data_IF_960677231738
#
_entry.id   IF_960677231738
#
_cell.length_a   1.000
_cell.length_b   1.000
_cell.length_c   1.000
_cell.angle_alpha   90.00
_cell.angle_beta   90.00
_cell.angle_gamma   90.00
#
_symmetry.space_group_name_H-M   'P 1'
#
loop_
_entity.id
_entity.type
_entity.pdbx_description
1 polymer ?
#
# COMPACT_ATOMS: atom_id res chain seq x y z
N UNK A 1 8.58 -20.40 23.40
CA UNK A 1 10.23 -20.25 22.62
C UNK A 1 9.47 -20.50 20.87
N UNK A 2 10.41 -19.97 20.07
CA UNK A 2 10.17 -20.06 18.66
C UNK A 2 11.33 -21.10 17.84
N UNK A 3 10.73 -22.33 18.19
CA UNK A 3 11.29 -23.44 17.59
C UNK A 3 11.15 -24.54 16.46
N UNK A 4 10.63 -23.34 15.34
CA UNK A 4 10.58 -24.06 13.99
C UNK A 4 12.14 -23.98 13.09
N UNK A 5 12.50 -24.67 11.92
CA UNK A 5 13.25 -24.42 11.30
C UNK A 5 13.09 -23.25 10.09
N UNK A 6 13.04 -21.91 10.52
CA UNK A 6 12.68 -21.12 9.42
C UNK A 6 13.33 -21.07 8.17
N UNK A 7 14.38 -21.67 8.51
CA UNK A 7 15.32 -22.02 7.07
C UNK A 7 14.21 -22.90 6.23
N UNK A 8 13.95 -23.81 6.61
CA UNK A 8 13.32 -25.21 5.98
C UNK A 8 11.83 -24.49 5.64
N UNK A 9 10.91 -23.80 6.57
CA UNK A 9 10.15 -22.46 5.97
C UNK A 9 9.90 -22.46 4.71
N UNK A 10 11.01 -21.13 4.63
CA UNK A 10 11.50 -20.46 3.19
C UNK A 10 11.97 -21.55 2.30
N UNK A 11 12.57 -22.47 2.33
CA UNK A 11 12.80 -23.36 1.16
C UNK A 11 11.50 -24.17 0.72
N UNK A 12 10.89 -24.19 1.64
CA UNK A 12 9.45 -24.94 0.99
C UNK A 12 8.19 -24.13 0.35
N UNK A 13 8.37 -22.34 0.45
CA UNK A 13 7.72 -21.48 0.10
C UNK A 13 8.80 -21.34 -1.56
N UNK A 14 9.70 -22.32 -1.43
CA UNK A 14 10.42 -22.12 -3.09
C UNK A 14 11.79 -20.82 -2.76
N UNK A 15 12.28 -20.38 -1.90
CA UNK A 15 13.08 -19.20 -1.44
C UNK A 15 14.22 -20.21 -1.59
N UNK A 16 15.67 -19.11 -2.18
CA UNK A 16 17.13 -19.31 -1.52
C UNK A 16 17.72 -19.05 -0.47
N UNK A 17 18.23 -20.11 0.16
CA UNK A 17 18.40 -19.88 1.72
C UNK A 17 20.02 -20.04 2.02
N UNK A 18 20.06 -19.09 2.68
CA UNK A 18 21.96 -18.80 3.09
C UNK A 18 22.00 -18.84 4.72
N UNK A 19 22.68 -19.39 5.06
CA UNK A 19 23.01 -19.28 6.67
C UNK A 19 24.51 -19.26 6.46
N UNK A 20 24.79 -18.04 7.54
CA UNK A 20 26.01 -17.38 8.40
C UNK A 20 26.09 -17.70 9.60
N UNK A 21 27.03 -18.40 10.45
CA UNK A 21 27.68 -18.87 11.43
C UNK A 21 27.86 -17.49 11.84
N UNK A 22 27.99 -17.39 13.50
CA UNK A 22 28.97 -16.64 14.17
C UNK A 22 30.41 -16.44 13.32
N UNK A 23 31.43 -15.49 13.61
CA UNK A 23 32.55 -15.74 13.89
C UNK A 23 33.26 -16.65 15.35
N UNK A 24 34.64 -17.44 15.00
CA UNK A 24 35.01 -17.53 16.06
C UNK A 24 35.17 -16.80 17.20
N UNK A 25 35.10 -15.55 17.45
CA UNK A 25 35.34 -14.39 18.64
C UNK A 25 33.69 -14.63 18.99
N UNK A 26 32.76 -14.74 18.25
CA UNK A 26 31.60 -14.67 18.73
C UNK A 26 30.34 -14.03 17.88
N UNK A 27 31.33 -12.46 17.43
CA UNK A 27 30.94 -11.70 16.11
C UNK A 27 30.22 -12.08 14.74
N UNK A 28 29.60 -11.46 14.44
CA UNK A 28 29.08 -11.97 12.95
C UNK A 28 30.29 -12.07 12.22
N UNK A 29 30.17 -13.18 10.94
CA UNK A 29 31.26 -13.62 10.03
C UNK A 29 31.21 -12.50 9.24
N UNK A 30 31.43 -11.06 9.06
CA UNK A 30 31.07 -10.09 7.94
C UNK A 30 31.59 -10.73 6.09
N UNK A 31 32.64 -11.69 6.21
CA UNK A 31 33.37 -12.14 5.50
C UNK A 31 32.49 -13.25 4.91
N UNK A 32 31.93 -13.47 5.81
CA UNK A 32 30.92 -15.18 5.33
C UNK A 32 29.33 -14.37 4.74
N UNK A 33 29.10 -13.42 5.48
CA UNK A 33 27.63 -12.85 5.33
C UNK A 33 28.10 -11.51 3.96
N UNK A 34 29.28 -11.39 3.70
CA UNK A 34 29.39 -11.11 2.21
C UNK A 34 29.04 -11.91 1.35
N UNK A 35 29.54 -13.08 1.39
CA UNK A 35 29.51 -13.74 0.49
C UNK A 35 28.47 -14.33 0.08
N UNK A 36 27.30 -14.72 1.09
CA UNK A 36 26.14 -14.58 1.54
C UNK A 36 25.27 -13.68 0.36
N UNK A 37 25.14 -12.73 0.52
CA UNK A 37 24.76 -11.50 -0.33
C UNK A 37 25.71 -11.65 -1.89
N UNK A 38 26.93 -12.26 -2.02
CA UNK A 38 27.03 -12.58 -3.35
C UNK A 38 26.38 -12.98 -4.30
N UNK A 39 26.03 -14.75 -3.14
CA UNK A 39 25.44 -15.92 -4.25
C UNK A 39 23.66 -15.10 -3.82
N UNK A 40 23.14 -14.79 -2.72
CA UNK A 40 21.84 -13.94 -2.81
C UNK A 40 21.60 -13.35 -4.26
N UNK A 41 22.83 -12.51 -5.23
CA UNK A 41 22.56 -11.35 -6.22
C UNK A 41 22.77 -12.46 -7.29
N UNK A 42 23.26 -13.36 -7.14
CA UNK A 42 23.54 -14.09 -8.06
C UNK A 42 22.53 -14.88 -8.89
N UNK A 43 21.57 -15.33 -7.44
CA UNK A 43 20.39 -16.22 -7.98
C UNK A 43 19.34 -15.11 -8.13
N UNK A 44 18.66 -14.84 -9.42
CA UNK A 44 17.79 -13.88 -9.92
C UNK A 44 16.18 -14.40 -9.92
N UNK A 45 16.75 -16.02 -10.08
CA UNK A 45 15.12 -16.34 -10.37
C UNK A 45 14.09 -16.91 -9.22
N UNK A 46 14.84 -16.44 -8.23
CA UNK A 46 14.29 -16.48 -6.58
C UNK A 46 14.77 -15.53 -5.31
N UNK A 47 13.17 -14.91 -4.67
CA UNK A 47 13.65 -14.16 -3.60
C UNK A 47 14.53 -14.97 -2.47
N UNK A 48 15.51 -14.23 -1.90
CA UNK A 48 17.18 -15.03 -0.93
C UNK A 48 16.08 -14.59 0.33
N UNK A 49 16.82 -15.33 1.20
CA UNK A 49 16.87 -15.57 2.81
C UNK A 49 18.08 -15.70 3.47
N UNK A 50 18.90 -14.83 4.07
CA UNK A 50 20.04 -14.83 4.44
C UNK A 50 19.62 -14.91 5.92
N UNK A 51 20.22 -16.31 6.41
CA UNK A 51 19.91 -16.20 8.21
C UNK A 51 21.12 -16.33 8.36
N UNK A 52 21.35 -15.25 9.39
CA UNK A 52 22.54 -14.56 10.30
C UNK A 52 22.33 -14.95 11.52
N UNK A 53 23.43 -15.67 12.12
CA UNK A 53 23.43 -16.11 13.99
C UNK A 53 24.42 -14.53 14.13
N UNK A 54 23.68 -14.05 15.21
CA UNK A 54 24.18 -13.59 16.07
C UNK A 54 24.35 -13.73 17.76
N UNK A 55 24.85 -12.78 18.26
CA UNK A 55 24.67 -12.65 20.15
C UNK A 55 24.15 -11.62 20.04
N UNK A 56 22.94 -11.66 20.61
CA UNK A 56 22.16 -10.23 20.72
C UNK A 56 23.30 -9.31 21.68
N UNK A 57 23.45 -7.93 21.89
CA UNK A 57 24.21 -7.47 22.96
C UNK A 57 25.72 -7.92 22.76
N UNK A 58 25.83 -8.62 21.90
CA UNK A 58 27.80 -8.27 21.99
C UNK A 58 28.88 -7.58 21.86
N UNK A 59 29.49 -7.10 22.06
CA UNK A 59 30.49 -7.73 23.18
C UNK A 59 30.04 -7.25 24.96
N UNK A 60 28.60 -6.81 24.80
CA UNK A 60 28.43 -6.37 26.41
C UNK A 60 28.74 -7.58 27.44
N UNK A 61 29.82 -7.20 28.19
CA UNK A 61 29.91 -8.60 29.18
C UNK A 61 29.10 -9.44 30.09
N UNK A 62 27.98 -8.80 30.28
CA UNK A 62 26.72 -9.06 31.28
C UNK A 62 25.86 -9.30 31.19
N UNK A 63 25.26 -8.26 29.87
CA UNK A 63 24.37 -8.41 28.74
C UNK A 63 23.75 -8.84 27.81
N UNK A 64 25.18 -9.74 27.02
CA UNK A 64 25.62 -9.76 26.03
C UNK A 64 24.26 -11.66 26.03
N UNK A 65 23.62 -11.91 25.23
CA UNK A 65 22.62 -12.79 25.41
C UNK A 65 21.31 -12.96 25.79
N UNK A 66 20.83 -11.71 26.29
CA UNK A 66 20.31 -11.30 27.17
C UNK A 66 18.88 -11.01 26.77
N UNK A 67 17.58 -11.28 27.12
CA UNK A 67 16.49 -10.48 26.56
C UNK A 67 16.20 -8.97 27.49
N UNK A 68 17.03 -8.94 28.51
CA UNK A 68 17.07 -7.76 28.89
C UNK A 68 17.66 -6.56 27.89
N UNK A 69 18.50 -6.87 27.49
CA UNK A 69 19.45 -6.17 26.38
C UNK A 69 18.65 -5.41 25.13
N UNK A 70 17.46 -6.20 25.04
CA UNK A 70 16.23 -6.03 24.22
C UNK A 70 15.98 -4.31 23.65
N UNK A 71 15.33 -3.98 24.91
CA UNK A 71 14.08 -2.75 25.09
C UNK A 71 14.56 -1.71 26.11
N UNK A 72 16.05 -1.82 26.54
CA UNK A 72 16.14 -0.82 27.91
C UNK A 72 17.33 -0.55 27.60
N UNK A 73 17.82 0.57 28.58
CA UNK A 73 19.36 0.90 28.52
C UNK A 73 20.34 -0.23 29.23
N UNK A 74 21.23 -0.30 28.53
CA UNK A 74 22.28 -1.10 29.16
C UNK A 74 22.64 -0.93 31.12
N UNK A 75 22.51 0.86 31.01
CA UNK A 75 23.32 0.78 32.32
C UNK A 75 24.38 1.28 32.00
N UNK A 76 25.18 2.38 33.25
CA UNK A 76 26.30 3.54 32.83
C UNK A 76 27.69 2.24 33.56
N UNK A 77 27.53 1.35 33.82
CA UNK A 77 28.87 0.02 34.34
C UNK A 77 28.92 -0.88 33.19
N UNK A 78 27.59 -1.03 32.38
CA UNK A 78 27.87 -2.25 31.66
C UNK A 78 28.18 -1.28 30.48
N UNK A 79 27.97 0.00 29.80
CA UNK A 79 28.45 0.58 28.46
C UNK A 79 30.23 0.99 28.99
N UNK A 80 30.25 0.96 30.45
CA UNK A 80 31.41 1.23 30.74
C UNK A 80 32.45 0.35 30.38
N UNK A 81 31.87 -0.83 30.82
CA UNK A 81 32.36 -2.41 30.63
C UNK A 81 32.46 -2.71 28.83
N UNK A 82 31.90 -2.21 28.46
CA UNK A 82 31.56 -2.87 26.87
C UNK A 82 32.44 -2.40 26.05
N UNK A 83 33.12 -1.05 26.38
CA UNK A 83 33.74 0.11 25.81
C UNK A 83 35.18 -0.56 26.05
N UNK A 84 35.69 -1.02 27.42
CA UNK A 84 37.02 -1.11 27.55
C UNK A 84 36.92 -2.64 26.99
N UNK A 85 36.15 -3.06 26.48
CA UNK A 85 36.43 -5.00 25.59
C UNK A 85 36.65 -4.29 24.59
N UNK A 86 36.07 -3.42 23.98
CA UNK A 86 35.81 -2.49 22.47
C UNK A 86 37.14 -1.77 22.79
N UNK A 87 38.04 -1.59 23.61
CA UNK A 87 39.44 -0.75 23.29
C UNK A 87 38.99 0.31 23.44
N UNK A 88 37.46 1.07 23.57
CA UNK A 88 37.31 2.62 23.99
C UNK A 88 37.65 3.08 25.57
N UNK A 89 37.48 4.49 25.30
CA UNK A 89 37.79 5.18 26.72
C UNK A 89 36.03 5.23 27.40
N UNK A 90 36.18 4.79 28.61
CA UNK A 90 34.73 4.34 29.23
C UNK A 90 34.20 5.50 29.79
N UNK A 91 35.30 6.68 30.23
CA UNK A 91 34.87 8.12 30.29
C UNK A 91 33.58 9.28 29.34
N UNK A 92 34.17 8.74 27.98
CA UNK A 92 34.06 9.38 27.08
C UNK A 92 32.26 9.17 26.19
N UNK A 93 31.48 10.25 25.72
CA UNK A 93 30.74 9.29 25.35
C UNK A 93 30.18 10.17 23.47
N UNK A 94 29.61 9.52 22.75
CA UNK A 94 29.75 9.46 21.38
C UNK A 94 31.04 9.60 20.76
N UNK A 95 31.82 8.73 20.95
CA UNK A 95 33.44 8.79 20.66
C UNK A 95 33.26 8.42 19.22
N UNK A 96 33.35 9.16 18.20
CA UNK A 96 34.00 8.89 16.80
C UNK A 96 35.76 9.23 16.38
N UNK A 97 36.04 7.68 16.34
CA UNK A 97 37.39 8.11 15.57
C UNK A 97 37.74 8.60 14.21
N UNK A 98 38.32 9.03 13.66
CA UNK A 98 38.63 9.89 12.80
C UNK A 98 39.17 9.11 11.29
N UNK A 99 39.51 8.42 11.50
CA UNK A 99 39.44 6.89 11.05
C UNK A 99 37.99 6.14 9.92
N UNK A 100 37.21 5.81 11.20
CA UNK A 100 36.13 5.37 11.06
C UNK A 100 35.28 6.29 10.65
N UNK A 101 35.36 7.77 10.63
CA UNK A 101 34.87 8.45 10.30
C UNK A 101 34.94 8.99 8.54
N UNK A 102 36.03 8.73 8.54
CA UNK A 102 36.77 9.34 6.88
C UNK A 102 36.65 7.41 6.09
N UNK A 103 36.78 6.72 6.22
CA UNK A 103 36.55 5.24 5.89
C UNK A 103 34.91 5.18 5.56
N UNK A 104 33.92 5.44 6.19
CA UNK A 104 32.81 5.34 6.40
C UNK A 104 32.22 6.37 4.86
N UNK A 105 32.85 7.98 5.38
CA UNK A 105 32.32 8.96 3.88
C UNK A 105 32.89 8.05 2.91
N UNK A 106 33.61 7.37 2.33
CA UNK A 106 34.00 7.31 1.01
C UNK A 106 32.69 6.69 0.21
N UNK A 107 31.41 6.40 1.44
CA UNK A 107 30.12 6.36 0.54
C UNK A 107 29.99 6.95 -0.17
N UNK A 108 29.73 8.05 0.00
CA UNK A 108 29.62 9.11 -0.49
C UNK A 108 29.88 9.96 -1.73
N UNK A 109 31.65 9.03 -2.38
CA UNK A 109 31.95 9.16 -3.53
C UNK A 109 31.70 7.82 -4.10
N UNK A 110 31.21 6.68 -3.43
CA UNK A 110 30.68 5.78 -4.72
C UNK A 110 29.69 6.31 -5.01
N UNK A 111 28.81 6.91 -4.13
CA UNK A 111 27.56 6.86 -4.74
C UNK A 111 27.17 8.10 -5.65
N UNK A 112 27.66 8.65 -5.68
CA UNK A 112 28.19 10.00 -6.52
C UNK A 112 28.69 9.37 -7.75
N UNK A 113 29.66 8.55 -8.24
CA UNK A 113 29.90 8.08 -9.21
C UNK A 113 28.84 6.82 -9.83
N UNK A 114 28.17 5.94 -9.06
CA UNK A 114 27.02 5.15 -9.38
C UNK A 114 25.53 6.43 -10.03
N UNK A 115 26.12 7.10 -9.21
CA UNK A 115 24.53 8.44 -9.11
C UNK A 115 25.16 8.90 -10.92
N UNK A 116 25.94 9.37 -11.19
CA UNK A 116 26.74 10.36 -12.36
C UNK A 116 26.36 8.91 -13.72
N UNK A 117 26.64 7.84 -13.04
CA UNK A 117 26.85 6.54 -14.13
C UNK A 117 25.14 6.65 -14.24
N UNK A 118 24.58 6.27 -13.81
CA UNK A 118 23.26 6.44 -13.97
C UNK A 118 22.47 7.06 -14.45
N UNK A 119 22.58 8.53 -14.09
CA UNK A 119 22.54 9.26 -15.03
C UNK A 119 22.81 9.70 -16.68
N UNK A 120 24.05 9.13 -16.85
CA UNK A 120 24.54 9.12 -17.93
C UNK A 120 23.58 8.01 -18.88
N UNK A 121 22.80 7.06 -18.53
CA UNK A 121 22.82 5.91 -18.70
C UNK A 121 20.81 6.16 -18.95
N UNK A 122 20.77 6.75 -18.16
CA UNK A 122 18.95 7.61 -17.93
C UNK A 122 18.81 8.68 -19.34
N UNK A 123 20.07 9.33 -19.40
CA UNK A 123 20.25 10.72 -20.63
C UNK A 123 20.17 9.87 -21.96
N UNK A 124 20.72 9.27 -22.06
CA UNK A 124 20.48 8.31 -22.75
C UNK A 124 19.69 6.86 -23.55
N UNK A 125 18.88 6.44 -22.39
CA UNK A 125 17.72 6.02 -22.56
C UNK A 125 16.43 7.10 -22.96
N UNK A 126 16.58 8.54 -21.61
CA UNK A 126 15.47 9.34 -22.26
C UNK A 126 15.48 10.03 -23.97
N UNK A 127 16.78 10.11 -24.41
CA UNK A 127 16.60 10.50 -25.52
C UNK A 127 16.37 9.34 -27.18
N UNK A 128 16.83 7.87 -26.24
CA UNK A 128 15.87 7.04 -27.08
C UNK A 128 14.39 6.39 -27.15
N UNK A 129 13.86 6.96 -25.98
CA UNK A 129 12.55 6.87 -25.49
C UNK A 129 11.73 7.70 -25.14
N UNK A 130 11.83 8.86 -26.34
CA UNK A 130 10.69 9.96 -26.01
C UNK A 130 9.05 9.76 -25.27
N UNK A 131 8.94 9.11 -25.45
CA UNK A 131 7.21 8.61 -25.18
C UNK A 131 7.03 7.90 -23.52
N UNK A 132 8.30 7.26 -22.89
CA UNK A 132 8.59 6.76 -21.78
C UNK A 132 9.19 7.19 -20.91
N UNK A 133 9.86 8.47 -21.68
CA UNK A 133 10.35 9.20 -20.60
C UNK A 133 9.63 10.79 -20.20
N UNK A 134 8.90 11.01 -21.41
CA UNK A 134 7.53 11.71 -20.66
C UNK A 134 6.86 11.42 -19.80
N UNK A 135 6.40 9.96 -20.15
CA UNK A 135 5.33 9.08 -19.28
C UNK A 135 6.28 8.84 -17.80
N UNK A 136 7.40 8.50 -17.91
CA UNK A 136 8.43 8.79 -16.78
C UNK A 136 7.91 10.17 -15.72
N UNK A 137 8.30 11.28 -16.70
CA UNK A 137 8.51 12.50 -16.09
C UNK A 137 7.26 13.00 -14.93
N UNK A 138 6.11 12.85 -16.01
CA UNK A 138 4.45 12.77 -15.58
C UNK A 138 4.17 11.53 -13.71
N UNK A 139 5.03 10.49 -14.33
CA UNK A 139 4.63 9.82 -12.84
C UNK A 139 5.43 10.35 -12.08
N UNK A 140 6.80 10.70 -11.89
CA UNK A 140 7.21 11.57 -11.14
C UNK A 140 7.39 12.77 -10.32
N UNK A 141 6.15 13.57 -11.55
CA UNK A 141 5.39 14.87 -10.66
C UNK A 141 4.35 14.54 -9.92
N UNK A 142 4.14 12.53 -10.43
CA UNK A 142 2.51 12.51 -9.66
C UNK A 142 1.96 13.19 -10.20
N UNK A 143 1.32 13.60 -11.32
CA UNK A 143 1.02 14.08 -12.19
C UNK A 143 -0.37 13.21 -13.13
N UNK A 144 -1.53 13.24 -13.09
CA UNK A 144 -2.70 12.66 -13.98
C UNK A 144 -2.55 13.00 -14.96
N UNK A 145 -2.38 12.27 -16.71
CA UNK A 145 -3.11 12.81 -18.03
C UNK A 145 -3.65 13.87 -18.06
N UNK A 146 -3.95 15.05 -18.89
CA UNK A 146 -4.58 16.24 -18.99
C UNK A 146 -6.20 15.03 -19.50
N UNK A 147 -7.06 15.48 -19.12
CA UNK A 147 -8.73 15.26 -19.67
C UNK A 147 -8.90 13.44 -19.07
N UNK A 148 -8.27 13.22 -18.23
CA UNK A 148 -8.22 11.52 -17.72
C UNK A 148 -9.80 11.62 -17.31
N UNK A 149 -10.45 12.67 -16.66
CA UNK A 149 -11.65 12.41 -15.96
C UNK A 149 -12.68 12.44 -17.15
N UNK A 150 -12.55 12.65 -18.53
CA UNK A 150 -13.12 12.08 -19.23
C UNK A 150 -13.55 10.74 -19.44
N UNK A 151 -12.87 10.03 -19.11
CA UNK A 151 -12.91 8.45 -19.63
C UNK A 151 -13.63 7.74 -18.88
N UNK A 152 -14.19 8.63 -17.43
CA UNK A 152 -14.74 8.32 -16.41
C UNK A 152 -16.34 7.54 -17.15
N UNK A 153 -16.92 6.62 -16.18
CA UNK A 153 -18.36 6.28 -17.14
C UNK A 153 -19.39 6.96 -16.65
N UNK A 154 -20.47 7.63 -18.01
CA UNK A 154 -21.72 8.35 -17.17
C UNK A 154 -22.51 6.89 -17.11
N UNK A 155 -23.49 7.46 -15.86
CA UNK A 155 -24.68 6.40 -15.18
C UNK A 155 -25.55 7.35 -15.25
N UNK A 156 -26.71 6.22 -15.99
CA UNK A 156 -28.04 6.85 -16.00
C UNK A 156 -29.17 6.80 -14.90
N UNK A 157 -29.54 8.19 -14.63
CA UNK A 157 -30.61 8.24 -13.73
C UNK A 157 -31.68 7.66 -13.62
N UNK A 158 -32.28 6.48 -12.48
CA UNK A 158 -33.16 6.09 -12.65
C UNK A 158 -32.74 3.98 -13.01
N UNK A 159 -31.68 4.20 -13.48
CA UNK A 159 -30.87 2.83 -13.74
C UNK A 159 -30.68 2.01 -12.09
N UNK A 160 -30.51 0.83 -11.58
CA UNK A 160 -29.98 -0.07 -10.85
C UNK A 160 -28.75 -0.45 -11.40
N UNK A 161 -27.84 -0.69 -10.29
CA UNK A 161 -26.37 -1.16 -10.02
C UNK A 161 -25.79 -0.91 -8.88
N UNK A 162 -25.05 -2.03 -8.63
CA UNK A 162 -24.24 -2.15 -6.78
C UNK A 162 -22.92 -0.95 -7.40
N UNK A 163 -22.49 -0.64 -5.92
CA UNK A 163 -21.37 0.40 -5.91
C UNK A 163 -20.30 -0.30 -6.53
N UNK A 164 -20.03 -1.69 -6.05
CA UNK A 164 -19.20 -2.68 -6.77
C UNK A 164 -18.96 -2.38 -8.12
N UNK A 165 -20.29 -2.89 -8.59
CA UNK A 165 -19.98 -3.21 -10.31
C UNK A 165 -19.43 -1.87 -11.04
N UNK A 166 -19.98 -0.51 -10.59
CA UNK A 166 -19.54 0.38 -10.90
C UNK A 166 -18.18 1.03 -11.09
N UNK A 167 -17.91 0.46 -9.64
CA UNK A 167 -15.97 0.46 -9.64
C UNK A 167 -15.27 -0.51 -10.23
N UNK A 168 -15.62 -1.57 -10.57
CA UNK A 168 -15.16 -2.28 -12.11
C UNK A 168 -15.54 -1.67 -13.48
N UNK A 169 -16.09 -1.15 -13.70
CA UNK A 169 -16.37 -0.20 -15.06
C UNK A 169 -15.53 1.34 -14.66
N UNK A 170 -15.56 1.47 -13.51
CA UNK A 170 -14.51 3.04 -13.03
C UNK A 170 -12.99 2.05 -13.38
N UNK A 171 -12.76 0.84 -13.00
CA UNK A 171 -10.97 0.84 -12.78
C UNK A 171 -10.69 0.59 -14.18
N UNK A 172 -11.61 -0.33 -14.99
CA UNK A 172 -11.26 -0.77 -16.50
C UNK A 172 -11.39 0.20 -17.71
N UNK A 173 -12.32 1.69 -17.15
CA UNK A 173 -12.31 2.94 -17.90
C UNK A 173 -10.77 3.51 -17.84
N UNK A 174 -10.75 3.60 -16.50
CA UNK A 174 -9.19 4.57 -16.09
C UNK A 174 -8.17 3.98 -16.45
N UNK A 175 -8.32 2.17 -16.26
CA UNK A 175 -6.77 1.48 -16.91
C UNK A 175 -6.59 1.53 -18.09
N UNK A 176 -7.23 2.21 -19.08
CA UNK A 176 -6.51 3.01 -20.74
C UNK A 176 -5.71 3.44 -20.75
N UNK A 177 -5.88 4.34 -19.69
CA UNK A 177 -5.24 5.89 -19.87
C UNK A 177 -4.34 6.27 -18.71
N UNK A 178 -4.47 5.46 -17.59
CA UNK A 178 -3.72 5.41 -16.49
C UNK A 178 -2.82 4.18 -16.29
N UNK A 179 -1.42 4.29 -16.97
CA UNK A 179 -0.67 2.86 -17.05
C UNK A 179 0.16 2.93 -15.69
N UNK A 180 -0.05 3.76 -14.65
CA UNK A 180 0.63 3.78 -13.64
C UNK A 180 -0.54 2.84 -12.57
N UNK A 181 -1.86 2.63 -12.76
CA UNK A 181 -2.84 1.79 -12.06
C UNK A 181 -3.13 0.75 -12.37
N UNK A 182 -2.98 -0.13 -11.57
CA UNK A 182 -2.54 -1.59 -11.44
C UNK A 182 -2.78 -1.97 -10.09
N UNK A 183 -3.37 -3.38 -9.62
CA UNK A 183 -3.77 -3.75 -8.37
C UNK A 183 -4.35 -5.35 -8.57
N UNK A 184 -5.22 -5.32 -7.66
CA UNK A 184 -5.83 -6.53 -7.97
C UNK A 184 -6.49 -6.87 -6.39
N UNK A 185 -6.62 -8.46 -5.53
CA UNK A 185 -7.95 -8.52 -5.22
C UNK A 185 -7.17 -10.17 -4.10
N UNK A 186 -7.56 -9.93 -2.78
CA UNK A 186 -7.30 -11.30 -2.01
C UNK A 186 -8.45 -12.48 -2.24
N UNK A 187 -7.93 -12.83 -3.33
CA UNK A 187 -9.34 -14.20 -3.78
C UNK A 187 -10.31 -13.34 -4.40
N UNK A 188 -11.08 -12.64 -4.05
CA UNK A 188 -12.11 -11.93 -4.53
C UNK A 188 -12.22 -11.08 -5.44
N UNK A 189 -11.45 -11.46 -7.18
CA UNK A 189 -11.12 -10.33 -7.85
C UNK A 189 -12.52 -10.09 -8.76
N UNK A 190 -13.20 -11.20 -8.92
CA UNK A 190 -14.63 -10.99 -9.44
C UNK A 190 -15.53 -10.50 -8.71
N UNK A 191 -15.84 -10.88 -6.91
CA UNK A 191 -16.83 -10.67 -5.87
C UNK A 191 -16.34 -9.21 -5.61
N UNK A 192 -15.69 -7.99 -6.03
CA UNK A 192 -15.29 -6.94 -5.57
C UNK A 192 -15.20 -6.21 -7.37
N UNK A 193 -14.97 -6.75 -8.04
CA UNK A 193 -15.13 -6.30 -9.31
C UNK A 193 -13.49 -5.27 -9.69
N UNK A 194 -12.40 -6.40 -9.51
CA UNK A 194 -11.42 -5.61 -9.37
C UNK A 194 -10.56 -6.19 -10.93
N UNK A 195 -10.95 -7.00 -11.08
CA UNK A 195 -10.26 -7.10 -12.58
C UNK A 195 -9.68 -6.45 -13.57
N UNK A 196 -9.38 -5.95 -14.08
CA UNK A 196 -8.47 -5.13 -15.74
C UNK A 196 -8.69 -6.25 -16.63
N UNK A 197 -9.56 -5.42 -17.40
CA UNK A 197 -9.50 -6.85 -18.77
C UNK A 197 -9.27 -6.40 -20.22
N UNK A 198 -9.18 -5.01 -20.20
CA UNK A 198 -8.20 -4.71 -21.14
C UNK A 198 -6.53 -5.62 -21.87
N UNK A 199 -6.78 -5.89 -23.12
CA UNK A 199 -5.70 -7.28 -23.42
C UNK A 199 -4.48 -7.31 -22.73
N UNK A 200 -3.73 -5.86 -23.05
CA UNK A 200 -2.38 -5.56 -22.75
C UNK A 200 -2.33 -5.62 -21.66
N UNK A 201 -3.78 -5.68 -20.64
CA UNK A 201 -3.16 -4.96 -18.79
C UNK A 201 -3.93 -6.12 -18.43
N UNK A 202 -4.57 -7.47 -18.75
CA UNK A 202 -5.68 -8.55 -18.20
C UNK A 202 -4.46 -9.30 -17.93
N UNK A 203 -3.45 -9.80 -18.32
CA UNK A 203 -2.48 -10.52 -17.93
C UNK A 203 -1.97 -10.15 -16.17
N UNK A 204 -2.02 -11.44 -15.51
CA UNK A 204 -1.55 -11.27 -14.23
C UNK A 204 0.25 -11.21 -13.56
N UNK A 205 0.32 -10.07 -13.32
CA UNK A 205 1.78 -9.63 -12.90
C UNK A 205 2.75 -10.69 -12.49
N UNK A 206 3.77 -11.31 -13.46
CA UNK A 206 4.61 -12.18 -13.67
C UNK A 206 5.84 -11.58 -12.46
N UNK A 207 6.43 -13.02 -12.01
CA UNK A 207 7.16 -12.87 -11.26
C UNK A 207 8.55 -13.04 -11.80
N UNK A 208 8.54 -13.02 -13.48
CA UNK A 208 9.56 -13.68 -13.82
C UNK A 208 10.47 -12.06 -14.95
N UNK A 209 9.90 -10.82 -15.10
CA UNK A 209 9.74 -9.98 -16.19
C UNK A 209 10.54 -10.10 -17.29
N UNK A 210 9.51 -11.33 -17.93
CA UNK A 210 9.58 -11.71 -19.22
C UNK A 210 8.49 -11.16 -19.93
N UNK A 211 7.94 -9.70 -19.53
CA UNK A 211 7.19 -9.17 -20.56
C UNK A 211 6.38 -7.87 -20.25
N UNK A 212 5.75 -7.18 -21.01
CA UNK A 212 4.73 -6.10 -20.62
C UNK A 212 4.16 -6.41 -19.47
N UNK A 213 4.32 -5.78 -18.24
CA UNK A 213 3.96 -6.68 -16.90
C UNK A 213 2.60 -6.33 -17.24
N UNK A 214 1.99 -7.67 -16.72
CA UNK A 214 0.66 -7.40 -16.43
C UNK A 214 0.21 -6.64 -15.13
N UNK A 215 -1.56 -5.96 -14.97
CA UNK A 215 -1.41 -4.92 -13.80
C UNK A 215 -2.25 -5.83 -12.86
N UNK A 216 -3.08 -7.15 -12.91
CA UNK A 216 -3.91 -7.62 -12.25
C UNK A 216 -2.81 -8.78 -11.26
N UNK A 217 -3.09 -7.83 -9.54
CA UNK A 217 -2.37 -9.02 -8.71
C UNK A 217 -3.13 -10.17 -8.28
N UNK A 218 -2.54 -11.20 -8.44
CA UNK A 218 -3.44 -12.24 -7.33
C UNK A 218 -3.03 -12.63 -6.20
N UNK A 219 -3.34 -11.55 -5.03
CA UNK A 219 -2.86 -11.64 -3.69
C UNK A 219 -2.94 -12.94 -2.68
N UNK A 220 -4.15 -13.86 -3.23
CA UNK A 220 -4.28 -14.61 -2.30
C UNK A 220 -5.14 -15.02 -1.12
N UNK A 221 -5.80 -15.59 -0.09
CA UNK A 221 -6.28 -14.93 0.93
C UNK A 221 -5.49 -14.89 1.61
N UNK A 222 -5.43 -13.54 1.70
CA UNK A 222 -4.08 -12.27 2.52
C UNK A 222 -4.15 -11.01 2.02
N UNK A 223 -5.17 -10.72 3.11
CA UNK A 223 -5.41 -9.27 3.36
C UNK A 223 -4.33 -8.27 3.80
N UNK A 224 -3.70 -8.93 4.62
CA UNK A 224 -2.32 -8.48 5.79
C UNK A 224 -1.20 -8.22 4.74
N UNK A 225 -0.55 -9.25 4.13
CA UNK A 225 -0.12 -9.03 3.22
C UNK A 225 -0.16 -8.57 2.10
N UNK A 226 -1.42 -8.44 1.57
CA UNK A 226 -1.58 -7.40 0.69
C UNK A 226 -1.46 -5.71 0.57
N UNK A 227 -1.80 -5.20 1.73
CA UNK A 227 -1.88 -4.06 2.42
C UNK A 227 -0.58 -3.90 2.38
N UNK A 228 0.33 -4.92 3.43
CA UNK A 228 1.85 -4.55 3.32
C UNK A 228 2.50 -4.15 2.04
N UNK A 229 2.06 -5.18 0.62
CA UNK A 229 2.76 -5.29 -0.35
C UNK A 229 1.94 -4.16 -0.75
N UNK A 230 0.95 -3.55 -0.75
CA UNK A 230 0.75 -2.09 -0.97
C UNK A 230 1.69 -1.08 -0.77
N UNK A 231 1.75 -0.90 0.37
CA UNK A 231 2.52 0.30 1.05
C UNK A 231 3.74 0.50 0.68
N UNK A 232 4.66 -1.00 0.26
CA UNK A 232 6.10 -1.31 -0.43
C UNK A 232 5.91 -1.14 -1.58
N UNK A 233 4.63 -0.73 -2.55
CA UNK A 233 4.39 -0.61 -4.15
C UNK A 233 4.57 1.18 -3.88
N UNK A 234 3.63 2.05 -3.32
CA UNK A 234 3.36 3.38 -3.08
C UNK A 234 4.76 3.76 -2.69
N UNK A 235 5.46 3.00 -1.32
CA UNK A 235 7.01 3.56 -1.31
C UNK A 235 8.01 3.42 -2.17
N UNK A 236 7.85 2.63 -3.08
CA UNK A 236 8.82 2.65 -4.21
C UNK A 236 8.31 3.96 -5.24
N UNK A 237 7.25 3.96 -5.23
CA UNK A 237 6.47 5.45 -5.95
C UNK A 237 5.98 5.22 -7.34
N UNK A 238 5.62 6.30 -8.07
CA UNK A 238 5.09 5.88 -9.30
C UNK A 238 3.88 5.50 -10.22
N UNK A 239 3.60 4.79 -8.92
CA UNK A 239 2.46 3.49 -9.02
C UNK A 239 1.16 4.29 -8.34
N UNK A 240 -0.22 4.40 -9.10
CA UNK A 240 -1.52 4.09 -8.30
C UNK A 240 -1.96 2.85 -8.02
N UNK A 241 -2.00 2.11 -7.01
CA UNK A 241 -1.84 0.54 -6.44
C UNK A 241 -3.75 0.77 -5.68
N UNK A 242 -4.00 -0.28 -6.24
CA UNK A 242 -5.22 -0.73 -5.92
C UNK A 242 -5.23 -2.44 -4.94
N UNK A 243 -6.13 -2.44 -4.22
CA UNK A 243 -6.55 -3.74 -3.79
C UNK A 243 -8.15 -4.52 -3.30
N UNK A 244 -8.28 -4.97 -3.19
CA UNK A 244 -9.70 -5.66 -2.95
C UNK A 244 -9.75 -6.80 -1.87
N UNK A 245 -10.58 -6.41 -1.11
CA UNK A 245 -11.20 -7.45 -0.25
C UNK A 245 -12.87 -7.63 0.06
N UNK A 246 -13.66 -8.27 0.86
CA UNK A 246 -14.85 -7.59 1.86
C UNK A 246 -14.43 -6.70 2.98
N UNK A 247 -15.44 -5.54 3.29
CA UNK A 247 -15.39 -5.20 4.42
C UNK A 247 -14.85 -5.56 5.12
N UNK A 248 -15.65 -6.70 5.26
CA UNK A 248 -15.56 -7.52 6.86
C UNK A 248 -14.13 -7.80 7.55
N UNK A 249 -13.78 -8.20 6.30
CA UNK A 249 -12.20 -8.10 6.46
C UNK A 249 -10.95 -7.36 6.63
N UNK A 250 -11.42 -6.17 6.28
CA UNK A 250 -10.62 -5.17 6.53
C UNK A 250 -9.88 -5.15 8.06
N UNK A 251 -10.55 -5.84 8.76
CA UNK A 251 -9.74 -6.40 10.18
C UNK A 251 -8.33 -7.09 10.17
N UNK A 252 -8.65 -8.08 8.92
CA UNK A 252 -7.41 -8.48 9.06
C UNK A 252 -6.31 -7.95 8.72
N UNK A 253 -6.30 -7.05 7.46
CA UNK A 253 -5.29 -5.82 7.33
C UNK A 253 -5.23 -4.92 7.74
N UNK A 254 -6.06 -4.29 9.31
CA UNK A 254 -5.84 -2.92 9.82
C UNK A 254 -4.52 -2.40 10.32
N UNK A 255 -3.84 -3.27 11.06
CA UNK A 255 -2.46 -2.62 11.14
C UNK A 255 -1.53 -1.91 9.94
N UNK A 256 -1.63 -2.78 8.66
CA UNK A 256 -0.75 -2.45 7.52
C UNK A 256 -2.21 -1.49 6.82
N UNK A 257 -3.29 -0.77 6.83
CA UNK A 257 -3.58 -0.31 6.61
C UNK A 257 -3.69 1.08 7.88
N UNK A 258 -3.24 1.14 8.97
CA UNK A 258 -2.91 2.57 10.24
C UNK A 258 -1.56 2.51 9.57
N UNK A 259 -0.83 1.88 9.00
CA UNK A 259 0.81 2.33 8.81
C UNK A 259 0.30 2.87 7.20
N UNK A 260 -0.24 2.84 6.37
CA UNK A 260 -0.14 3.38 5.37
C UNK A 260 -0.91 4.93 5.63
N UNK A 261 -1.79 5.00 6.29
CA UNK A 261 -2.27 6.13 7.01
C UNK A 261 -0.99 7.00 7.68
N UNK A 262 -0.92 6.49 8.23
CA UNK A 262 0.83 6.96 9.23
C UNK A 262 1.71 7.65 8.30
N UNK A 263 1.71 6.86 7.51
CA UNK A 263 3.27 7.55 6.05
C UNK A 263 2.61 8.38 5.07
N UNK A 264 1.46 8.40 5.15
CA UNK A 264 0.65 9.06 4.17
C UNK A 264 0.57 8.42 2.99
N UNK A 265 0.45 7.51 2.56
CA UNK A 265 0.57 6.86 1.77
C UNK A 265 -0.61 6.40 0.33
N UNK A 266 -0.70 6.76 -0.94
CA UNK A 266 -1.51 7.07 -1.87
C UNK A 266 -2.19 5.62 -2.36
N UNK A 267 -2.44 4.69 -1.35
CA UNK A 267 -3.10 3.49 -1.33
C UNK A 267 -4.69 3.44 -1.74
N UNK A 268 -5.20 2.99 -2.82
CA UNK A 268 -6.92 2.53 -2.45
C UNK A 268 -6.94 1.14 -1.92
N UNK A 269 -7.64 1.42 -1.23
CA UNK A 269 -8.63 0.02 -0.97
C UNK A 269 -10.17 -0.34 -1.03
N UNK A 270 -10.46 -0.90 -1.57
CA UNK A 270 -11.90 -1.49 -2.60
C UNK A 270 -12.37 -2.44 -1.52
N UNK A 271 -13.31 -2.18 -0.55
CA UNK A 271 -14.31 -2.67 0.04
C UNK A 271 -15.15 -3.09 0.39
N UNK A 272 -16.00 -4.45 -0.35
CA UNK A 272 -17.24 -4.45 -0.97
C UNK A 272 -17.98 -5.30 -0.06
N UNK A 273 -19.13 -5.55 -0.53
CA UNK A 273 -20.01 -6.07 0.67
C UNK A 273 -20.27 -5.34 2.25
N UNK A 274 -20.44 -4.11 1.97
CA UNK A 274 -20.52 -3.25 2.87
C UNK A 274 -21.53 -3.54 4.10
N UNK A 275 -22.14 -4.25 4.35
CA UNK A 275 -23.75 -3.91 5.33
C UNK A 275 -24.13 -5.50 4.99
N UNK A 276 -25.10 -5.63 5.95
CA UNK A 276 -26.13 -6.57 6.04
C UNK A 276 -26.65 -7.13 4.71
N UNK A 277 -26.59 -6.10 4.16
CA UNK A 277 -26.92 -6.27 1.79
C UNK A 277 -25.71 -7.57 1.42
N UNK A 278 -24.82 -7.66 2.62
CA UNK A 278 -24.74 -8.97 1.94
C UNK A 278 -25.58 -10.32 2.27
N UNK A 279 -26.84 -10.38 2.70
CA UNK A 279 -27.83 -11.13 3.00
C UNK A 279 -27.04 -12.23 3.10
N UNK A 280 -27.22 -13.87 2.10
CA UNK A 280 -26.72 -15.32 2.63
C UNK A 280 -25.63 -15.57 3.93
N UNK A 281 -24.72 -15.27 3.49
CA UNK A 281 -23.32 -14.88 3.96
C UNK A 281 -23.75 -14.78 5.66
N UNK A 282 -24.56 -14.18 6.34
CA UNK A 282 -24.71 -13.79 7.83
C UNK A 282 -23.62 -12.83 7.94
N UNK A 283 -23.92 -13.29 9.54
CA UNK A 283 -23.09 -12.39 10.59
C UNK A 283 -21.77 -12.29 10.87
N UNK A 284 -21.20 -13.37 10.21
CA UNK A 284 -19.80 -13.54 9.85
C UNK A 284 -19.19 -12.17 8.86
N UNK A 285 -20.20 -12.33 8.00
CA UNK A 285 -19.42 -11.90 6.74
C UNK A 285 -20.16 -10.41 6.91
N UNK A 286 -21.23 -9.56 7.35
CA UNK A 286 -21.76 -8.32 7.65
C UNK A 286 -20.85 -7.10 8.40
N UNK A 287 -20.70 -6.60 8.21
CA UNK A 287 -19.98 -5.23 8.54
C UNK A 287 -20.77 -4.67 9.28
N UNK A 288 -20.44 -3.95 10.73
CA UNK A 288 -21.45 -3.59 11.75
C UNK A 288 -20.55 -2.10 12.22
N UNK A 289 -19.72 -2.34 13.16
CA UNK A 289 -18.40 -1.57 13.27
C UNK A 289 -17.75 -1.16 12.62
N UNK A 290 -17.28 -1.61 11.41
CA UNK A 290 -15.94 -1.58 10.66
C UNK A 290 -16.28 -0.04 9.99
N UNK A 291 -17.01 0.41 9.82
CA UNK A 291 -17.39 2.18 9.53
C UNK A 291 -16.42 3.10 10.29
N UNK A 292 -17.11 2.97 11.51
CA UNK A 292 -16.95 4.06 12.53
C UNK A 292 -15.19 3.45 12.97
N UNK A 293 -14.74 2.11 13.09
CA UNK A 293 -13.53 1.87 13.78
C UNK A 293 -12.67 2.23 12.53
N UNK A 294 -12.92 2.50 11.29
CA UNK A 294 -11.72 2.71 9.82
C UNK A 294 -11.92 4.50 10.48
N UNK A 295 -12.94 5.15 10.20
CA UNK A 295 -13.23 6.75 10.27
C UNK A 295 -13.02 6.98 11.86
N UNK A 296 -12.22 6.26 12.34
CA UNK A 296 -11.55 6.33 13.62
C UNK A 296 -10.15 6.32 13.35
N UNK A 297 -9.48 6.19 11.99
CA UNK A 297 -8.04 6.13 11.90
C UNK A 297 -7.73 7.31 11.81
N UNK A 298 -6.79 8.15 12.01
CA UNK A 298 -6.08 9.36 11.13
C UNK A 298 -5.90 9.12 10.41
N UNK A 299 -5.82 10.56 9.19
CA UNK A 299 -5.43 10.26 8.05
C UNK A 299 -5.96 9.08 6.57
N UNK A 300 -6.86 8.44 7.49
CA UNK A 300 -7.83 7.32 6.74
C UNK A 300 -8.63 8.15 5.96
N UNK A 301 -8.88 8.33 4.51
CA UNK A 301 -10.13 8.65 3.87
C UNK A 301 -11.11 7.44 3.46
N UNK A 302 -12.45 7.81 4.28
CA UNK A 302 -13.08 6.61 4.15
C UNK A 302 -14.43 7.01 2.99
N UNK A 303 -14.71 6.82 2.02
CA UNK A 303 -15.53 7.25 1.07
C UNK A 303 -16.52 6.00 1.13
N UNK A 304 -18.12 6.35 1.39
CA UNK A 304 -19.49 5.20 1.14
C UNK A 304 -20.06 5.55 -0.15
N UNK A 305 -20.12 5.57 -1.26
CA UNK A 305 -20.68 5.78 -2.37
C UNK A 305 -22.20 5.77 -1.77
N UNK A 306 -23.10 6.64 -2.53
CA UNK A 306 -24.51 6.36 -2.70
C UNK A 306 -24.70 5.59 -4.25
N UNK A 307 -24.30 5.66 -4.97
CA UNK A 307 -25.16 5.01 -6.08
C UNK A 307 -22.90 5.15 -7.31
N UNK A 308 -23.67 4.88 -8.63
CA UNK A 308 -22.41 4.91 -9.56
C UNK A 308 -21.73 5.71 -9.79
N UNK A 309 -22.71 7.56 -9.81
CA UNK A 309 -22.06 8.60 -10.55
C UNK A 309 -21.20 8.70 -8.79
N UNK A 310 -21.56 8.48 -7.39
CA UNK A 310 -20.61 8.78 -6.62
C UNK A 310 -19.20 7.43 -6.47
N UNK A 311 -19.42 7.04 -7.14
CA UNK A 311 -18.62 5.73 -7.24
C UNK A 311 -17.58 6.11 -8.36
N UNK A 312 -17.89 7.12 -9.26
CA UNK A 312 -16.56 7.40 -10.12
C UNK A 312 -16.08 8.56 -9.57
N UNK A 313 -16.99 9.59 -8.77
CA UNK A 313 -16.20 10.45 -7.72
C UNK A 313 -15.18 10.07 -6.63
N UNK A 314 -15.96 9.06 -5.76
CA UNK A 314 -15.01 8.50 -5.28
C UNK A 314 -13.48 7.93 -5.48
N UNK A 315 -13.46 7.35 -6.68
CA UNK A 315 -12.30 7.31 -7.39
C UNK A 315 -11.74 8.47 -7.62
N UNK A 316 -12.11 9.87 -8.33
CA UNK A 316 -11.46 10.62 -8.58
C UNK A 316 -10.21 11.08 -7.39
N UNK A 317 -11.18 11.17 -6.26
CA UNK A 317 -11.08 11.28 -4.78
C UNK A 317 -9.54 9.98 -4.42
N UNK A 318 -10.01 9.55 -5.04
CA UNK A 318 -8.76 8.41 -4.38
C UNK A 318 -7.45 8.32 -5.36
N UNK A 319 -7.37 8.91 -6.42
CA UNK A 319 -6.31 9.24 -7.43
C UNK A 319 -5.55 10.59 -7.07
N UNK A 320 -6.27 11.44 -6.77
CA UNK A 320 -6.16 12.95 -6.38
C UNK A 320 -5.36 13.17 -4.93
N UNK A 321 -5.47 12.38 -3.99
CA UNK A 321 -5.50 12.15 -2.55
C UNK A 321 -4.16 11.74 -2.41
N UNK A 322 -3.32 12.05 -2.08
CA UNK A 322 -1.84 12.02 -2.55
C UNK A 322 -0.92 12.10 -1.21
N UNK A 323 -1.62 12.42 -0.04
CA UNK A 323 -1.21 12.84 1.48
C UNK A 323 -1.69 11.41 2.49
N UNK A 324 -2.84 10.70 1.76
CA UNK A 324 -3.11 9.60 2.53
C UNK A 324 -4.06 8.40 1.91
N UNK A 325 -4.13 6.84 2.35
CA UNK A 325 -4.70 6.12 2.25
C UNK A 325 -6.53 6.46 1.94
N UNK A 326 -6.87 5.73 0.58
CA UNK A 326 -8.50 6.11 0.26
C UNK A 326 -9.45 4.68 0.06
N UNK A 327 -10.58 4.64 1.32
CA UNK A 327 -11.07 3.36 1.22
C UNK A 327 -12.53 3.62 0.78
N UNK A 328 -12.54 2.80 -0.61
CA UNK A 328 -13.62 2.80 -0.70
C UNK A 328 -15.15 1.70 -0.42
N UNK A 329 -16.32 2.32 -0.15
CA UNK A 329 -16.55 1.45 0.98
C UNK A 329 -18.13 0.65 0.09
N UNK A 330 -18.25 -0.34 -0.70
CA UNK A 330 -18.78 -0.38 -1.98
C UNK A 330 -20.27 -1.62 -1.61
N UNK A 331 -21.09 -2.01 -2.33
CA UNK A 331 -22.03 -2.45 -1.92
C UNK A 331 -22.15 -4.06 -2.90
N UNK A 332 -22.49 -5.04 -2.35
CA UNK A 332 -23.12 -6.08 -2.84
C UNK A 332 -23.96 -5.99 -4.21
N UNK A 333 -25.42 -5.30 -3.79
CA UNK A 333 -26.30 -5.59 -4.07
C UNK A 333 -26.35 -4.10 -5.26
N UNK A 334 -27.29 -4.33 -5.75
CA UNK A 334 -27.66 -2.76 -6.82
C UNK A 334 -28.53 -2.04 -5.76
N UNK A 335 -28.51 -0.91 -6.47
CA UNK A 335 -28.64 0.70 -5.78
C UNK A 335 -29.57 1.59 -6.70
N UNK A 336 -30.56 2.50 -6.66
CA UNK A 336 -30.76 3.11 -8.07
C UNK A 336 -29.72 4.29 -8.16
N UNK A 337 -29.46 4.39 -9.15
CA UNK A 337 -29.00 6.11 -9.44
C UNK A 337 -29.55 7.24 -9.47
N UNK A 338 -29.07 7.66 -8.72
CA UNK A 338 -29.68 8.83 -8.26
C UNK A 338 -29.66 10.08 -9.16
N UNK A 339 -30.66 10.76 -9.61
CA UNK A 339 -30.77 12.50 -9.99
C UNK A 339 -30.65 13.04 -9.37
N UNK A 340 -29.05 13.27 -9.95
CA UNK A 340 -28.49 14.91 -8.93
C UNK A 340 -28.54 16.43 -10.21
N UNK A 341 -29.40 16.46 -10.37
CA UNK A 341 -29.69 17.78 -11.42
C UNK A 341 -29.88 18.73 -10.15
N UNK A 342 -30.93 18.74 -9.70
CA UNK A 342 -31.67 19.71 -8.73
C UNK A 342 -30.28 19.79 -7.46
N UNK A 343 -29.23 18.66 -6.90
CA UNK A 343 -28.29 19.08 -6.19
C UNK A 343 -27.35 19.81 -6.87
N UNK A 344 -27.03 19.21 -8.10
CA UNK A 344 -25.67 20.50 -8.78
C UNK A 344 -26.11 21.73 -8.55
N UNK A 345 -27.57 21.89 -9.05
CA UNK A 345 -28.29 23.37 -8.49
C UNK A 345 -27.81 23.96 -7.02
N UNK A 346 -28.26 23.32 -6.34
CA UNK A 346 -28.27 23.61 -4.96
C UNK A 346 -26.68 24.28 -4.24
N UNK A 347 -25.53 22.91 -4.73
CA UNK A 347 -23.93 23.11 -4.46
C UNK A 347 -23.10 23.86 -5.71
N UNK A 348 -23.76 24.48 -6.36
CA UNK A 348 -22.81 25.39 -7.95
C UNK A 348 -22.30 24.42 -8.69
N UNK A 349 -22.59 23.38 -9.08
CA UNK A 349 -22.07 22.13 -9.64
C UNK A 349 -21.88 21.02 -10.04
N UNK A 350 -20.91 20.06 -10.94
CA UNK A 350 -20.51 18.90 -10.25
C UNK A 350 -19.17 18.33 -9.00
N UNK A 351 -18.74 19.15 -8.44
CA UNK A 351 -17.94 19.59 -7.58
C UNK A 351 -18.61 18.77 -5.93
N UNK A 352 -20.40 19.19 -5.64
CA UNK A 352 -20.31 18.58 -4.61
C UNK A 352 -19.92 17.31 -3.86
N UNK A 353 -19.90 15.96 -4.90
CA UNK A 353 -19.39 14.95 -4.79
C UNK A 353 -17.90 15.11 -4.00
N UNK A 354 -17.31 16.23 -4.20
CA UNK A 354 -16.02 16.14 -3.60
C UNK A 354 -15.63 16.76 -2.99
N UNK A 355 -16.99 17.44 -2.00
CA UNK A 355 -16.58 17.74 -0.30
C UNK A 355 -16.91 17.08 0.55
N UNK A 356 -17.24 15.62 -0.08
CA UNK A 356 -17.25 14.62 1.56
C UNK A 356 -18.54 14.40 1.97
N UNK A 357 -19.56 15.47 1.85
CA UNK A 357 -20.65 15.81 2.16
C UNK A 357 -21.86 16.82 1.67
N UNK A 358 -22.87 16.70 0.92
CA UNK A 358 -23.63 17.75 0.18
C UNK A 358 -25.02 18.03 0.30
N UNK A 359 -25.72 18.64 -0.38
CA UNK A 359 -27.58 18.93 -0.19
C UNK A 359 -27.85 17.63 -1.32
N UNK A 360 -28.20 16.83 -1.27
CA UNK A 360 -29.02 15.97 -2.47
C UNK A 360 -30.60 16.45 -2.69
N UNK A 361 -31.31 16.68 -1.75
CA UNK A 361 -32.48 17.23 -1.59
C UNK A 361 -32.30 18.75 -0.58
N UNK A 362 -32.96 19.56 -1.25
CA UNK A 362 -33.36 20.65 -0.51
C UNK A 362 -34.69 21.05 -0.23
N UNK A 363 -35.15 21.66 1.11
CA UNK A 363 -36.07 22.17 1.51
C UNK A 363 -36.95 23.67 2.36
N UNK A 364 -37.14 24.45 1.89
CA UNK A 364 -37.05 25.48 2.70
C UNK A 364 -37.57 25.78 4.11
N UNK A 365 -36.98 26.10 5.05
CA UNK A 365 -36.74 26.50 6.21
C UNK A 365 -37.09 24.40 6.74
N UNK A 366 -36.24 24.12 6.93
CA UNK A 366 -36.30 22.00 6.94
C UNK A 366 -37.00 22.11 8.03
N UNK A 367 -37.34 21.18 8.94
CA UNK A 367 -37.66 21.15 10.31
C UNK A 367 -36.75 19.96 10.99
N UNK A 368 -36.31 19.21 10.31
CA UNK A 368 -35.30 18.02 10.11
C UNK A 368 -34.00 17.36 9.24
N UNK A 369 -32.71 17.50 9.39
CA UNK A 369 -32.01 17.45 8.24
C UNK A 369 -32.11 15.81 8.74
N UNK A 370 -31.71 14.67 7.48
CA UNK A 370 -31.71 13.60 7.33
C UNK A 370 -30.14 13.61 6.54
N UNK A 371 -29.02 12.54 7.54
CA UNK A 371 -28.01 12.20 7.06
C UNK A 371 -27.86 11.17 6.55
N UNK A 372 -27.37 10.55 5.30
CA UNK A 372 -27.32 9.10 5.02
C UNK A 372 -25.69 9.21 4.42
N UNK A 373 -25.67 7.80 3.89
CA UNK A 373 -24.22 7.73 3.11
C UNK A 373 -24.61 5.77 2.27
N UNK A 374 -23.97 5.99 1.41
CA UNK A 374 -24.01 4.40 0.97
C UNK A 374 -25.48 4.31 0.47
N UNK A 375 -26.14 2.50 0.59
CA UNK A 375 -27.45 2.53 0.10
C UNK A 375 -28.49 2.78 0.54
N UNK A 376 -28.01 3.70 2.53
CA UNK A 376 -29.01 4.22 3.06
C UNK A 376 -29.51 5.86 2.37
N UNK A 377 -29.06 6.55 1.46
CA UNK A 377 -29.37 7.41 0.94
C UNK A 377 -30.71 7.23 -0.11
N UNK A 378 -30.86 6.53 -0.82
CA UNK A 378 -32.10 6.48 -1.20
C UNK A 378 -33.54 5.94 -0.49
N UNK A 379 -32.95 5.51 0.21
CA UNK A 379 -34.07 5.10 1.59
C UNK A 379 -34.21 6.38 2.21
N UNK A 380 -33.29 7.25 2.58
CA UNK A 380 -33.66 8.65 3.18
C UNK A 380 -34.57 9.62 2.42
N UNK A 381 -33.93 9.36 0.93
CA UNK A 381 -34.91 10.92 0.05
C UNK A 381 -36.42 9.81 -0.23
N UNK A 382 -36.25 8.26 0.08
CA UNK A 382 -37.97 8.00 0.07
C UNK A 382 -38.49 8.05 1.02
N UNK A 383 -38.13 8.77 2.20
CA UNK A 383 -38.99 8.64 3.79
C UNK A 383 -39.13 10.11 3.86
#
# INVERSE_FOLDING_TARGET
ALSEDVGQRYEAYGWHVERVDRAPDGDINVVAFDRACQQAKAHTERPSLIIVRSTIAWPAPHAQGTSAAHGAALGADEVAATKRVLGFDPAQMFEVPPDVLSHTRLVADRGARSRQEWNQRRSAWTAANPLSASLLQRLEARELPNGWTQHLPDFEPGAAMATRKASGLVINALARVLPELWGGSADLGESNNTVIKDADSAAAVAANNSGPGGRVLHFGIREHAMASAMNGIALHGRSRVFGGTFLVFSDYMRPAVRLAALMGLPVTYIWTHDSIGVGEDGPTHQPVEHLAALRAIPNLTVIRPADAGETAAAWRVALTALSGPTALILTRQDVPVLDRTAAQIINGGDEPLLRGGYIISDAVNPQVIVLASGSEVALALSA
#
